data_IF_322235792826
#
_entry.id   IF_322235792826
#
_cell.length_a   1.000
_cell.length_b   1.000
_cell.length_c   1.000
_cell.angle_alpha   90.00
_cell.angle_beta   90.00
_cell.angle_gamma   90.00
#
_symmetry.space_group_name_H-M   'P 1'
#
loop_
_entity.id
_entity.type
_entity.pdbx_description
1 polymer ?
#
# COMPACT_ATOMS: atom_id res chain seq x y z
N UNK A 1 -18.46 -47.60 -11.13
CA UNK A 1 -19.37 -46.66 -11.34
C UNK A 1 -19.56 -45.99 -10.18
N UNK A 2 -19.89 -46.81 -9.06
CA UNK A 2 -19.76 -46.22 -8.15
C UNK A 2 -19.10 -44.66 -6.92
N UNK A 3 -17.92 -45.41 -7.44
CA UNK A 3 -16.59 -44.53 -6.53
C UNK A 3 -16.63 -43.41 -7.50
N UNK A 4 -16.94 -43.78 -8.57
CA UNK A 4 -16.40 -42.05 -9.68
C UNK A 4 -17.98 -41.15 -9.42
N UNK A 5 -19.13 -41.28 -8.94
CA UNK A 5 -19.69 -40.58 -8.72
C UNK A 5 -19.38 -40.15 -7.55
N UNK A 6 -19.10 -41.25 -6.10
CA UNK A 6 -18.75 -40.57 -4.72
C UNK A 6 -17.56 -39.13 -5.43
N UNK A 7 -16.40 -39.54 -5.78
CA UNK A 7 -15.45 -38.63 -6.33
C UNK A 7 -15.86 -37.07 -6.89
N UNK A 8 -16.71 -37.26 -7.72
CA UNK A 8 -17.58 -36.00 -8.48
C UNK A 8 -18.62 -35.40 -7.21
N UNK A 9 -19.07 -35.70 -6.27
CA UNK A 9 -20.20 -35.14 -4.96
C UNK A 9 -19.39 -34.50 -4.14
N UNK A 10 -17.93 -35.50 -4.28
CA UNK A 10 -16.81 -34.59 -3.18
C UNK A 10 -16.28 -33.82 -3.61
N UNK A 11 -15.91 -33.18 -4.85
CA UNK A 11 -15.25 -32.06 -5.24
C UNK A 11 -16.19 -31.17 -5.90
N UNK A 12 -17.85 -31.48 -5.78
CA UNK A 12 -18.76 -30.62 -5.58
C UNK A 12 -18.91 -30.04 -4.58
N UNK A 13 -18.74 -30.61 -3.02
CA UNK A 13 -18.89 -30.15 -1.97
C UNK A 13 -17.69 -29.66 -1.49
N UNK A 14 -16.17 -29.52 -1.98
CA UNK A 14 -14.65 -29.30 -1.59
C UNK A 14 -15.15 -27.32 -2.68
N UNK A 15 -15.47 -27.57 -3.80
CA UNK A 15 -15.72 -26.49 -4.46
C UNK A 15 -17.15 -25.77 -3.90
N UNK A 16 -17.68 -26.25 -3.24
CA UNK A 16 -19.04 -25.22 -2.29
C UNK A 16 -18.65 -24.31 -1.27
N UNK A 17 -17.88 -25.54 -0.60
CA UNK A 17 -17.17 -24.73 0.89
C UNK A 17 -16.11 -23.65 0.75
N UNK A 18 -15.41 -23.30 -0.49
CA UNK A 18 -14.57 -22.45 -0.77
C UNK A 18 -15.55 -20.87 -1.16
N UNK A 19 -17.10 -21.44 -1.38
CA UNK A 19 -17.47 -20.32 -1.58
C UNK A 19 -18.16 -19.70 -0.16
N UNK A 20 -18.07 -20.13 0.70
CA UNK A 20 -18.53 -20.07 2.88
C UNK A 20 -17.47 -18.79 3.09
N UNK A 21 -16.55 -18.13 2.51
CA UNK A 21 -15.58 -17.18 2.75
C UNK A 21 -16.01 -15.92 2.43
N UNK A 22 -17.50 -15.93 1.12
CA UNK A 22 -18.29 -14.44 1.09
C UNK A 22 -18.96 -14.44 1.59
N UNK A 23 -19.55 -15.46 2.99
CA UNK A 23 -20.92 -14.72 3.62
C UNK A 23 -20.26 -13.75 4.37
N UNK A 24 -18.98 -12.95 4.71
CA UNK A 24 -18.72 -11.66 5.21
C UNK A 24 -18.85 -10.70 3.88
N UNK A 25 -19.00 -10.93 2.41
CA UNK A 25 -19.10 -9.92 1.58
C UNK A 25 -20.85 -9.80 1.40
N UNK A 26 -21.47 -10.61 2.06
CA UNK A 26 -23.09 -10.46 1.38
C UNK A 26 -24.43 -10.14 1.77
N UNK A 27 -23.46 -8.34 2.69
CA UNK A 27 -24.97 -7.52 3.63
C UNK A 27 -25.16 -6.25 3.24
N UNK A 28 -24.28 -5.99 1.53
CA UNK A 28 -24.78 -4.36 1.64
C UNK A 28 -25.14 -3.99 0.02
N UNK A 29 -26.39 -4.11 -0.47
CA UNK A 29 -26.45 -3.62 -1.92
C UNK A 29 -25.81 -3.58 -3.03
N UNK A 30 -25.69 -5.00 -3.77
CA UNK A 30 -24.78 -5.33 -4.88
C UNK A 30 -24.57 -4.54 -6.06
N UNK A 31 -24.47 -3.85 -6.44
CA UNK A 31 -24.21 -3.08 -7.28
C UNK A 31 -23.10 -1.74 -7.02
N UNK A 32 -21.82 -2.04 -6.86
CA UNK A 32 -20.57 -0.38 -6.61
C UNK A 32 -21.77 0.75 -7.17
N UNK A 33 -21.67 1.56 -6.85
CA UNK A 33 -22.25 2.73 -7.02
C UNK A 33 -21.09 3.98 -8.45
N UNK A 34 -19.56 2.75 -8.46
CA UNK A 34 -19.28 3.55 -9.50
C UNK A 34 -18.25 2.12 -10.05
N UNK A 35 -17.36 2.15 -10.87
CA UNK A 35 -16.56 1.56 -11.73
C UNK A 35 -15.71 1.22 -10.89
N UNK A 36 -15.22 -0.25 -10.51
CA UNK A 36 -13.96 -0.76 -10.01
C UNK A 36 -12.82 -0.60 -10.44
N UNK A 37 -12.16 0.58 -9.75
CA UNK A 37 -10.76 1.20 -9.48
C UNK A 37 -9.72 0.49 -8.95
N UNK A 38 -8.31 -0.29 -10.02
CA UNK A 38 -7.54 -1.04 -9.06
C UNK A 38 -6.65 0.27 -8.67
N UNK A 39 -5.71 0.34 -7.50
CA UNK A 39 -4.46 1.30 -7.58
C UNK A 39 -3.53 0.30 -7.14
N UNK A 40 -2.47 0.73 -8.04
CA UNK A 40 -0.91 0.22 -7.91
C UNK A 40 0.22 1.49 -7.40
N UNK A 41 0.70 0.78 -6.20
CA UNK A 41 1.50 1.96 -6.07
C UNK A 41 2.95 1.23 -6.85
N UNK A 42 3.74 2.25 -7.42
CA UNK A 42 5.60 1.20 -8.40
C UNK A 42 6.62 2.59 -7.87
N UNK A 43 7.49 1.42 -8.10
CA UNK A 43 8.47 2.04 -7.14
C UNK A 43 8.28 2.49 -5.63
N UNK A 44 7.84 2.14 -5.34
CA UNK A 44 7.99 1.45 -3.32
C UNK A 44 8.63 0.49 -3.25
N UNK A 45 9.31 0.65 -2.01
CA UNK A 45 9.51 -0.77 -1.85
C UNK A 45 8.79 -1.18 -0.78
N UNK A 46 7.94 -0.58 0.01
CA UNK A 46 7.24 -1.05 1.36
C UNK A 46 6.24 0.23 1.20
N UNK A 47 4.98 -0.29 0.83
CA UNK A 47 3.95 0.80 0.90
C UNK A 47 2.21 0.44 1.43
N UNK A 48 1.71 0.92 1.83
CA UNK A 48 0.43 0.81 2.66
C UNK A 48 -0.56 1.32 1.78
N UNK A 49 -1.89 0.82 1.43
CA UNK A 49 -2.73 1.75 1.09
C UNK A 49 -3.79 1.61 2.79
N UNK A 50 -4.40 2.97 3.59
CA UNK A 50 -5.09 3.14 4.13
C UNK A 50 -6.80 2.94 3.97
N UNK A 51 -7.36 2.60 4.99
CA UNK A 51 -8.54 2.17 5.38
C UNK A 51 -9.22 3.40 6.44
N UNK A 52 -10.23 3.92 6.23
CA UNK A 52 -10.49 4.96 7.14
C UNK A 52 -11.31 3.74 7.91
N UNK A 53 -10.82 4.26 9.78
CA UNK A 53 -11.28 3.35 10.63
C UNK A 53 -12.72 3.64 10.89
N UNK A 54 -13.28 4.64 10.36
CA UNK A 54 -14.88 4.20 10.50
C UNK A 54 -15.53 3.33 9.35
N UNK A 55 -17.01 3.19 10.22
CA UNK A 55 -17.80 1.96 9.56
C UNK A 55 -18.43 2.83 7.95
N UNK A 56 -18.14 3.67 7.31
CA UNK A 56 -18.86 5.00 6.63
C UNK A 56 -18.14 4.71 5.15
N UNK A 57 -18.33 3.64 5.25
CA UNK A 57 -17.20 2.81 3.48
C UNK A 57 -17.40 4.00 2.86
N UNK A 58 -18.29 4.85 2.28
CA UNK A 58 -18.95 5.56 1.06
C UNK A 58 -17.92 7.37 1.11
N UNK A 59 -17.09 7.69 2.32
CA UNK A 59 -16.97 9.00 2.80
C UNK A 59 -16.08 9.56 1.56
N UNK A 60 -15.18 8.51 0.78
CA UNK A 60 -14.20 9.06 0.06
C UNK A 60 -14.47 8.82 -1.74
N UNK A 61 -16.04 8.86 -1.72
CA UNK A 61 -16.43 8.08 -2.96
C UNK A 61 -17.65 9.00 -3.43
N UNK A 62 -17.56 9.75 -4.02
CA UNK A 62 -19.25 10.55 -5.07
C UNK A 62 -19.40 9.03 -5.86
N UNK A 63 -20.33 9.66 -6.86
CA UNK A 63 -20.81 9.39 -7.99
C UNK A 63 -19.32 9.21 -9.00
N UNK A 64 -18.54 10.51 -8.77
CA UNK A 64 -17.60 10.17 -10.05
C UNK A 64 -16.42 10.53 -9.72
N UNK A 65 -16.11 10.04 -8.97
CA UNK A 65 -14.61 10.34 -7.96
C UNK A 65 -14.26 9.27 -6.61
N UNK A 66 -13.41 8.90 -6.99
CA UNK A 66 -12.89 7.93 -5.58
C UNK A 66 -11.57 8.43 -5.69
N UNK A 67 -11.20 8.21 -4.07
CA UNK A 67 -9.78 8.69 -3.37
C UNK A 67 -9.79 7.24 -2.26
N UNK A 68 -8.58 6.95 -2.82
CA UNK A 68 -7.83 5.96 -1.63
C UNK A 68 -6.64 6.60 -1.09
N UNK A 69 -6.90 6.57 -0.05
CA UNK A 69 -5.41 7.29 0.85
C UNK A 69 -4.11 6.13 1.14
N UNK A 70 -2.98 6.57 0.73
CA UNK A 70 -1.80 5.50 0.75
C UNK A 70 -0.89 5.84 0.96
N UNK A 71 0.13 5.46 1.91
CA UNK A 71 1.13 5.69 2.65
C UNK A 71 2.51 5.02 2.14
N UNK A 72 3.47 5.68 2.13
CA UNK A 72 4.85 5.36 1.45
C UNK A 72 5.91 5.02 2.33
N UNK A 73 6.09 4.13 3.17
CA UNK A 73 7.63 3.52 3.73
C UNK A 73 8.59 4.07 3.39
N UNK A 74 8.55 3.23 2.16
CA UNK A 74 10.14 3.12 1.54
C UNK A 74 9.73 3.08 0.58
N UNK A 75 10.88 4.17 -0.61
CA UNK A 75 11.38 3.73 -1.62
C UNK A 75 12.18 5.00 -1.96
N UNK A 76 13.13 4.29 -3.43
CA UNK A 76 14.32 4.68 -3.70
C UNK A 76 14.69 5.58 -4.80
N UNK A 77 13.61 5.13 -5.82
CA UNK A 77 13.07 5.79 -7.00
C UNK A 77 11.71 6.78 -6.88
N UNK A 78 11.26 7.73 -7.44
CA UNK A 78 10.23 8.16 -7.38
C UNK A 78 8.62 7.66 -7.27
N UNK A 79 8.50 7.32 -6.43
CA UNK A 79 6.68 6.61 -6.57
C UNK A 79 5.98 7.19 -7.74
N UNK A 80 5.32 6.52 -8.11
CA UNK A 80 4.15 6.36 -8.61
C UNK A 80 3.11 5.92 -8.50
N UNK A 81 1.55 6.25 -8.58
CA UNK A 81 0.24 5.38 -8.77
C UNK A 81 -0.09 5.26 -10.12
N UNK A 82 -0.41 4.00 -10.17
CA UNK A 82 -1.11 3.35 -11.19
C UNK A 82 -2.69 3.10 -11.24
N UNK A 83 -3.35 4.12 -11.38
CA UNK A 83 -5.25 3.28 -11.44
C UNK A 83 -5.41 3.22 -12.90
N UNK A 84 -6.04 1.66 -12.48
CA UNK A 84 -6.84 0.71 -13.84
C UNK A 84 -8.22 0.49 -13.64
N UNK A 85 -8.57 1.00 -14.82
CA UNK A 85 -10.46 0.31 -15.03
C UNK A 85 -10.22 -0.98 -16.14
N UNK A 86 -10.31 -2.10 -15.56
CA UNK A 86 -9.94 -2.87 -16.64
C UNK A 86 -8.79 -3.03 -17.21
N UNK A 87 -8.78 -2.39 -19.33
CA UNK A 87 -7.81 -2.62 -19.92
C UNK A 87 -7.50 -1.00 -19.84
N UNK A 88 -7.83 0.20 -19.45
CA UNK A 88 -7.39 1.49 -19.42
C UNK A 88 -6.63 1.80 -18.00
N UNK A 89 -5.58 2.02 -18.22
CA UNK A 89 -4.89 2.37 -17.33
C UNK A 89 -4.07 3.63 -17.33
N UNK A 90 -3.85 4.55 -16.18
CA UNK A 90 -2.97 6.14 -16.07
C UNK A 90 -1.72 5.60 -15.44
N UNK A 91 -0.54 6.20 -15.18
CA UNK A 91 0.71 6.30 -14.33
C UNK A 91 0.40 7.93 -13.67
N UNK A 92 0.77 8.08 -12.80
CA UNK A 92 0.62 9.45 -12.56
C UNK A 92 2.15 9.43 -11.31
N UNK A 93 3.32 10.44 -11.56
CA UNK A 93 4.22 10.07 -10.37
C UNK A 93 3.36 10.99 -9.09
N UNK A 94 3.48 10.60 -7.94
CA UNK A 94 3.64 10.78 -6.52
C UNK A 94 4.71 12.71 -6.43
N UNK A 95 3.43 13.32 -6.15
CA UNK A 95 4.26 15.19 -6.39
C UNK A 95 5.35 15.13 -5.22
N UNK A 96 6.40 15.43 -5.86
CA UNK A 96 7.63 15.46 -4.95
C UNK A 96 6.88 16.26 -3.87
N UNK A 97 6.74 17.37 -3.18
CA UNK A 97 6.24 18.20 -2.30
C UNK A 97 5.85 17.29 -1.37
N UNK A 98 4.82 16.24 -1.40
CA UNK A 98 3.94 15.61 -0.44
C UNK A 98 5.17 14.26 -0.04
N UNK A 99 6.29 14.10 -0.43
CA UNK A 99 7.00 13.17 -0.25
C UNK A 99 8.50 14.02 0.81
N UNK A 100 8.27 13.46 2.39
CA UNK A 100 9.45 14.11 2.57
C UNK A 100 10.90 14.16 2.05
N UNK A 101 11.05 14.83 1.05
CA UNK A 101 12.39 14.88 0.33
C UNK A 101 13.60 14.86 1.65
N UNK A 102 14.71 13.79 1.89
CA UNK A 102 15.90 13.68 2.51
C UNK A 102 16.71 14.91 2.49
N UNK A 103 16.91 15.69 3.21
CA UNK A 103 17.31 16.99 3.13
C UNK A 103 18.71 17.00 2.33
N UNK A 104 18.95 18.05 1.51
CA UNK A 104 20.66 18.52 0.84
C UNK A 104 21.28 16.99 0.20
N UNK A 105 20.70 15.85 0.70
CA UNK A 105 21.60 14.42 -0.35
C UNK A 105 20.70 14.82 -1.41
N UNK A 106 21.87 14.56 -2.48
CA UNK A 106 21.25 13.42 -2.91
C UNK A 106 20.23 12.45 -3.07
N UNK A 107 19.46 11.77 -4.10
CA UNK A 107 19.17 10.83 -3.90
C UNK A 107 20.09 9.55 -4.43
N UNK A 108 19.88 8.79 -3.61
CA UNK A 108 21.52 7.86 -3.71
C UNK A 108 20.40 6.55 -3.26
N UNK A 109 21.03 5.47 -3.79
CA UNK A 109 20.95 4.14 -3.42
C UNK A 109 20.78 3.80 -2.31
N UNK A 110 21.77 4.31 -1.69
CA UNK A 110 21.87 4.07 0.52
C UNK A 110 20.64 4.52 0.66
N UNK A 111 20.16 5.73 0.39
CA UNK A 111 18.32 6.96 1.20
C UNK A 111 17.13 6.62 0.68
N UNK A 112 16.40 6.54 1.17
CA UNK A 112 15.37 6.68 0.65
C UNK A 112 14.06 7.80 0.66
N UNK A 113 13.16 8.10 0.25
CA UNK A 113 12.32 9.48 0.52
C UNK A 113 11.91 8.99 1.83
N UNK A 114 11.58 10.17 2.30
CA UNK A 114 10.81 10.13 3.98
C UNK A 114 11.98 9.74 4.88
N UNK A 115 13.44 9.93 5.09
CA UNK A 115 14.28 10.31 5.72
C UNK A 115 14.85 11.23 6.46
N UNK A 116 15.46 12.05 7.64
CA UNK A 116 15.48 13.14 8.34
C UNK A 116 17.01 12.51 8.97
N UNK A 117 18.02 12.79 8.47
CA UNK A 117 19.02 13.00 9.29
C UNK A 117 19.11 14.14 10.51
N UNK A 118 19.72 13.40 11.77
CA UNK A 118 19.41 14.23 13.46
C UNK A 118 20.68 13.81 13.78
N UNK A 119 20.69 15.46 13.97
CA UNK A 119 22.78 15.33 14.80
C UNK A 119 22.56 15.43 16.03
N UNK A 120 23.01 14.50 16.89
CA UNK A 120 23.07 14.36 18.26
C UNK A 120 24.54 14.98 18.81
N UNK A 121 24.83 15.87 19.70
CA UNK A 121 25.77 16.06 20.67
C UNK A 121 25.82 14.90 21.60
N UNK A 122 26.21 14.03 21.36
CA UNK A 122 26.12 12.83 22.75
C UNK A 122 27.35 12.87 23.77
N UNK A 123 28.40 14.15 23.63
CA UNK A 123 28.56 14.39 24.63
C UNK A 123 29.25 15.99 24.46
N UNK A 124 29.31 16.73 25.11
CA UNK A 124 30.27 18.05 25.13
C UNK A 124 31.18 18.40 25.77
N UNK A 125 31.86 17.44 26.15
CA UNK A 125 33.03 17.55 27.20
C UNK A 125 33.83 16.10 26.26
N UNK A 126 35.10 17.08 25.72
CA UNK A 126 35.90 16.00 24.74
C UNK A 126 36.63 15.21 26.80
N UNK A 127 36.91 14.36 27.01
CA UNK A 127 37.74 13.17 28.04
C UNK A 127 38.81 13.07 27.93
N UNK A 128 40.26 14.29 28.37
CA UNK A 128 41.30 13.99 28.26
C UNK A 128 41.87 12.67 28.24
N UNK A 129 41.09 12.03 29.43
CA UNK A 129 41.55 9.95 29.84
C UNK A 129 41.34 9.52 28.29
N UNK A 130 40.82 9.56 27.56
CA UNK A 130 41.31 8.96 26.00
C UNK A 130 41.31 9.79 24.69
N UNK A 131 42.15 10.15 24.16
CA UNK A 131 42.60 11.12 22.91
C UNK A 131 42.17 9.91 21.76
N UNK A 132 41.37 10.84 21.16
CA UNK A 132 41.27 9.82 19.80
C UNK A 132 42.18 10.42 18.27
N UNK A 133 42.93 9.59 18.17
CA UNK A 133 43.25 10.21 16.73
C UNK A 133 42.51 10.44 15.74
N UNK A 134 43.17 11.49 14.42
CA UNK A 134 42.46 11.94 13.41
C UNK A 134 43.08 10.99 12.40
#
# INVERSE_FOLDING_TARGET
>A
MLHILILQSVAILWGVADCRVLEALQRYSSIPTYLPVNYQLLNADLAFFLKEANQDFMRNSSLMTRTEPFFIYQARALPSVNASYGPLSVEQPVPIELLQIPGTFPASSVFTFNWKVQTFIMNTQINLAKPRVQ
#
